data_IF_152548251182
#
_entry.id   IF_152548251182
#
_cell.length_a   1.000
_cell.length_b   1.000
_cell.length_c   1.000
_cell.angle_alpha   90.00
_cell.angle_beta   90.00
_cell.angle_gamma   90.00
#
_symmetry.space_group_name_H-M   'P 1'
#
loop_
_entity.id
_entity.type
_entity.pdbx_description
1 polymer ?
#
# COMPACT_ATOMS: atom_id res chain seq x y z
N UNK A 1 28.78 -55.28 -1.36
CA UNK A 1 28.00 -54.46 -1.50
C UNK A 1 27.65 -52.68 -1.21
N UNK A 2 27.89 -52.55 -1.42
CA UNK A 2 28.11 -50.96 -0.81
C UNK A 2 28.01 -49.95 -2.24
N UNK A 3 26.38 -49.69 -2.88
CA UNK A 3 26.45 -49.10 -3.99
C UNK A 3 25.99 -47.44 -3.10
N UNK A 4 27.33 -46.85 -3.75
CA UNK A 4 27.25 -45.41 -3.59
C UNK A 4 26.01 -44.84 -4.45
N UNK A 5 25.08 -44.13 -3.62
CA UNK A 5 24.29 -43.14 -4.52
C UNK A 5 24.41 -42.34 -4.09
N UNK A 6 25.11 -41.41 -4.76
CA UNK A 6 25.44 -40.16 -5.44
C UNK A 6 24.57 -39.38 -5.04
N UNK A 7 23.79 -38.63 -3.93
CA UNK A 7 22.89 -37.78 -3.69
C UNK A 7 23.09 -36.44 -4.74
N UNK A 8 22.52 -36.38 -5.97
CA UNK A 8 22.96 -35.38 -7.06
C UNK A 8 22.37 -34.34 -6.37
N UNK A 9 22.72 -33.27 -5.46
CA UNK A 9 21.85 -32.37 -5.18
C UNK A 9 21.83 -31.14 -5.81
N UNK A 10 21.15 -31.10 -6.62
CA UNK A 10 20.65 -30.38 -7.82
C UNK A 10 20.12 -29.23 -6.82
N UNK A 11 21.15 -28.20 -6.55
CA UNK A 11 20.33 -26.79 -5.94
C UNK A 11 19.56 -26.60 -7.08
N UNK A 12 18.23 -26.26 -7.44
CA UNK A 12 17.31 -25.37 -7.93
C UNK A 12 17.31 -24.06 -7.52
N UNK A 13 18.87 -23.86 -8.24
CA UNK A 13 18.96 -22.28 -8.47
C UNK A 13 17.64 -21.39 -8.54
N UNK A 14 17.10 -20.74 -7.71
CA UNK A 14 15.44 -19.90 -8.16
C UNK A 14 15.87 -19.08 -9.61
N UNK A 15 15.66 -19.59 -10.16
CA UNK A 15 15.61 -18.51 -11.82
C UNK A 15 15.52 -16.92 -11.24
N UNK A 16 16.64 -16.10 -11.19
CA UNK A 16 16.97 -15.30 -11.50
C UNK A 16 16.08 -14.79 -12.89
N UNK A 17 14.91 -13.99 -13.25
CA UNK A 17 14.32 -13.54 -13.86
C UNK A 17 15.27 -12.84 -14.59
N UNK A 18 16.14 -12.52 -15.15
CA UNK A 18 16.92 -11.69 -15.84
C UNK A 18 15.69 -10.93 -17.00
N UNK A 19 14.60 -9.89 -16.29
CA UNK A 19 13.93 -9.50 -17.34
C UNK A 19 15.16 -8.65 -17.95
N UNK A 20 14.27 -8.66 -19.54
CA UNK A 20 14.16 -7.60 -20.45
C UNK A 20 14.32 -6.33 -19.90
N UNK A 21 15.46 -5.14 -20.26
CA UNK A 21 15.43 -4.13 -19.18
C UNK A 21 14.56 -3.08 -19.91
N UNK A 22 14.20 -3.79 -21.46
CA UNK A 22 13.78 -2.70 -21.84
C UNK A 22 11.81 -2.66 -22.01
N UNK A 23 11.45 -3.53 -20.88
CA UNK A 23 9.76 -4.00 -20.83
C UNK A 23 9.26 -2.74 -19.77
N UNK A 24 8.49 -1.80 -19.96
CA UNK A 24 8.55 -1.17 -18.85
C UNK A 24 7.24 -1.82 -18.13
N UNK A 25 7.81 -2.30 -16.91
CA UNK A 25 6.68 -3.19 -15.86
C UNK A 25 5.95 -1.82 -15.20
N UNK A 26 4.86 -1.43 -14.79
CA UNK A 26 4.06 -0.64 -14.38
C UNK A 26 3.34 -1.21 -13.25
N UNK A 27 2.73 -2.59 -13.15
CA UNK A 27 2.81 -3.39 -11.84
C UNK A 27 3.76 -2.81 -10.86
N UNK A 28 4.93 -2.85 -11.01
CA UNK A 28 6.20 -3.05 -10.24
C UNK A 28 6.56 -1.26 -9.65
N UNK A 29 6.05 -0.33 -10.68
CA UNK A 29 5.79 1.13 -10.65
C UNK A 29 4.68 1.32 -9.32
N UNK A 30 3.76 0.67 -9.95
CA UNK A 30 2.38 1.02 -9.01
C UNK A 30 2.63 0.62 -7.71
N UNK A 31 3.34 -0.79 -7.79
CA UNK A 31 2.92 -1.29 -6.12
C UNK A 31 4.63 -0.19 -5.46
N UNK A 32 5.54 0.23 -6.21
CA UNK A 32 6.65 1.58 -5.10
C UNK A 32 5.43 2.83 -4.77
N UNK A 33 4.75 3.18 -5.82
CA UNK A 33 4.05 4.29 -5.33
C UNK A 33 3.28 4.19 -4.11
N UNK A 34 2.33 2.95 -4.19
CA UNK A 34 1.58 2.33 -2.88
C UNK A 34 2.35 2.23 -1.81
N UNK A 35 3.62 1.66 -2.08
CA UNK A 35 4.40 1.52 -0.85
C UNK A 35 5.11 3.17 -0.27
N UNK A 36 5.09 3.74 -1.03
CA UNK A 36 5.27 5.39 -1.07
C UNK A 36 4.21 5.97 -0.03
N UNK A 37 3.03 5.83 -0.47
CA UNK A 37 2.17 5.86 0.01
C UNK A 37 1.68 5.61 1.12
N UNK A 38 2.13 4.54 1.47
CA UNK A 38 1.78 4.23 2.87
C UNK A 38 2.70 4.57 3.95
N UNK A 39 4.05 4.78 3.66
CA UNK A 39 4.98 5.55 4.19
C UNK A 39 4.88 6.86 4.74
N UNK A 40 4.13 7.74 3.76
CA UNK A 40 3.74 9.30 3.71
C UNK A 40 2.51 8.81 4.63
N UNK A 41 1.84 8.13 4.70
CA UNK A 41 0.20 7.99 5.36
C UNK A 41 0.85 7.61 6.82
N UNK A 42 1.50 6.73 7.29
CA UNK A 42 2.45 6.41 8.83
C UNK A 42 2.99 7.39 9.14
N UNK A 43 3.81 8.01 8.42
CA UNK A 43 4.34 9.32 9.13
C UNK A 43 3.63 10.35 9.40
N UNK A 44 2.30 10.66 8.43
CA UNK A 44 1.42 11.67 9.18
C UNK A 44 0.76 11.62 10.08
N UNK A 45 0.34 9.94 9.91
CA UNK A 45 -0.41 9.62 11.01
C UNK A 45 0.14 9.73 12.05
N UNK A 46 1.49 9.24 12.27
CA UNK A 46 2.02 9.81 13.78
C UNK A 46 2.34 10.83 14.40
N UNK A 47 2.86 11.75 13.45
CA UNK A 47 2.60 13.48 13.66
C UNK A 47 1.47 13.40 14.10
N UNK A 48 -0.02 13.14 14.04
CA UNK A 48 -1.16 13.70 14.09
C UNK A 48 -1.26 13.33 15.59
N UNK A 49 -1.27 11.96 15.56
CA UNK A 49 -1.82 11.28 17.00
C UNK A 49 -0.56 11.52 18.08
N UNK A 50 0.79 11.81 18.05
CA UNK A 50 1.25 12.82 18.66
C UNK A 50 1.06 14.19 19.36
N UNK A 51 0.50 15.24 18.18
CA UNK A 51 -0.30 15.98 18.65
C UNK A 51 -1.18 16.14 19.32
N UNK A 52 -2.34 14.83 18.84
CA UNK A 52 -3.40 14.84 19.95
C UNK A 52 -3.07 14.48 21.40
N UNK A 53 -1.88 14.03 21.48
CA UNK A 53 -1.66 13.25 22.83
C UNK A 53 -1.08 14.78 23.61
N UNK A 54 -0.47 15.42 22.96
CA UNK A 54 0.24 16.01 23.93
C UNK A 54 -1.15 17.27 24.57
N UNK A 55 -2.38 17.51 23.45
CA UNK A 55 -3.41 18.45 23.44
C UNK A 55 -4.20 18.11 24.32
N UNK A 56 -4.83 16.69 24.48
CA UNK A 56 -6.42 16.27 24.87
C UNK A 56 -6.12 15.37 26.39
N UNK A 57 -4.72 14.71 26.04
CA UNK A 57 -4.30 13.69 27.07
C UNK A 57 -5.02 12.32 25.76
N UNK A 58 -4.73 11.26 26.90
CA UNK A 58 -4.48 9.70 26.51
C UNK A 58 -6.33 9.50 26.71
N UNK A 59 -6.68 9.83 25.32
CA UNK A 59 -8.59 9.53 25.08
C UNK A 59 -8.26 8.37 23.81
N UNK A 60 -9.06 7.37 24.45
CA UNK A 60 -9.48 5.83 23.70
C UNK A 60 -9.49 6.23 21.98
N UNK A 61 -11.03 7.50 21.81
CA UNK A 61 -11.20 7.80 20.56
C UNK A 61 -9.91 7.51 18.99
N UNK A 62 -8.81 8.30 19.56
CA UNK A 62 -7.78 8.23 18.31
C UNK A 62 -7.40 6.46 18.11
N UNK A 63 -7.76 5.65 19.41
CA UNK A 63 -6.88 4.55 18.85
C UNK A 63 -8.64 3.76 17.96
N UNK A 64 -9.84 3.82 18.09
CA UNK A 64 -10.45 3.05 17.58
C UNK A 64 -10.67 3.80 16.42
N UNK A 65 -9.76 4.97 16.00
CA UNK A 65 -10.16 5.67 14.41
C UNK A 65 -8.87 5.14 13.67
N UNK A 66 -7.94 4.86 14.48
CA UNK A 66 -6.98 3.73 13.82
C UNK A 66 -7.38 2.64 13.42
N UNK A 67 -8.21 1.53 14.17
CA UNK A 67 -8.62 0.30 13.93
C UNK A 67 -9.42 0.81 12.09
N UNK A 68 -10.54 1.73 12.55
CA UNK A 68 -11.00 2.38 11.47
C UNK A 68 -10.39 2.70 9.58
N UNK A 69 -8.79 3.22 10.24
CA UNK A 69 -8.08 3.63 8.93
C UNK A 69 -7.69 2.53 8.42
N UNK A 70 -7.34 1.68 9.38
CA UNK A 70 -6.61 0.69 8.45
C UNK A 70 -7.30 -0.49 7.71
N UNK A 71 -8.95 -0.48 8.71
CA UNK A 71 -9.88 -1.34 7.86
C UNK A 71 -10.28 -0.70 6.41
N UNK A 72 -10.06 0.88 6.07
CA UNK A 72 -10.05 1.16 4.44
C UNK A 72 -8.86 1.01 4.01
N UNK A 73 -8.04 1.09 4.20
CA UNK A 73 -6.54 1.11 3.70
C UNK A 73 -6.10 -0.66 3.21
N UNK A 74 -6.56 -1.29 3.64
CA UNK A 74 -6.18 -2.87 3.59
C UNK A 74 -7.40 -2.76 2.15
N UNK A 75 -8.52 -3.10 2.54
CA UNK A 75 -9.66 -3.39 1.00
C UNK A 75 -8.39 -2.88 -0.11
N UNK A 76 -8.49 -1.32 0.25
CA UNK A 76 -7.87 -0.49 -0.68
C UNK A 76 -6.84 -0.99 -1.30
N UNK A 77 -5.78 -1.63 -0.86
CA UNK A 77 -4.78 -2.10 -1.37
C UNK A 77 -4.71 -3.06 -1.82
N UNK A 78 -5.54 -4.44 -1.56
CA UNK A 78 -6.58 -5.66 -2.51
C UNK A 78 -6.52 -5.40 -3.39
N UNK A 79 -7.75 -4.42 -3.93
CA UNK A 79 -8.63 -3.63 -4.68
C UNK A 79 -7.28 -3.38 -6.11
N UNK A 80 -6.42 -2.37 -5.39
CA UNK A 80 -4.77 -2.29 -6.02
C UNK A 80 -4.69 -3.09 -7.37
N UNK A 81 -4.00 -3.87 -6.12
CA UNK A 81 -3.03 -5.24 -6.32
C UNK A 81 -4.19 -5.81 -7.62
N UNK A 82 -5.50 -6.40 -7.31
CA UNK A 82 -5.91 -7.10 -8.23
C UNK A 82 -6.32 -6.47 -9.71
N UNK A 83 -6.96 -5.15 -9.46
CA UNK A 83 -7.13 -4.40 -10.63
C UNK A 83 -5.83 -4.47 -11.59
N UNK A 84 -4.35 -4.12 -11.10
CA UNK A 84 -3.85 -4.28 -12.10
C UNK A 84 -2.68 -5.65 -12.27
N UNK A 85 -3.19 -6.65 -11.49
CA UNK A 85 -3.13 -8.00 -12.08
C UNK A 85 -3.90 -8.43 -13.47
N UNK A 86 -5.06 -8.33 -13.18
CA UNK A 86 -6.32 -8.16 -14.51
C UNK A 86 -5.72 -7.32 -15.52
N UNK A 87 -4.96 -6.33 -15.54
CA UNK A 87 -4.68 -5.22 -16.69
C UNK A 87 -2.87 -5.68 -17.21
N UNK A 88 -2.00 -6.27 -16.07
CA UNK A 88 -0.80 -6.36 -16.50
C UNK A 88 -0.87 -7.97 -18.04
N UNK A 89 -1.99 -8.64 -17.63
CA UNK A 89 -2.11 -9.50 -17.97
C UNK A 89 -3.04 -9.80 -19.90
N UNK A 90 -3.62 -8.17 -19.76
CA UNK A 90 -4.54 -8.04 -20.85
C UNK A 90 -3.72 -6.89 -21.86
N UNK A 91 -3.00 -6.93 -22.05
CA UNK A 91 -2.10 -6.59 -23.33
C UNK A 91 -2.67 -5.39 -23.44
N UNK A 92 -2.89 -4.41 -23.07
CA UNK A 92 -3.32 -3.05 -23.10
C UNK A 92 -2.40 -2.08 -23.63
N UNK A 93 -2.88 -1.16 -24.48
CA UNK A 93 -1.80 0.10 -25.26
C UNK A 93 -1.32 1.09 -24.19
N UNK A 94 0.27 0.88 -24.37
CA UNK A 94 0.77 1.41 -23.14
C UNK A 94 0.23 3.34 -22.63
N UNK A 95 -0.24 3.54 -23.54
CA UNK A 95 -1.10 5.15 -23.19
C UNK A 95 -2.53 4.94 -22.41
N UNK A 96 -3.44 4.32 -22.47
CA UNK A 96 -4.59 3.41 -21.97
C UNK A 96 -4.09 3.18 -20.81
N UNK A 97 -3.22 2.42 -20.24
CA UNK A 97 -2.48 2.30 -18.94
C UNK A 97 -1.92 3.18 -18.70
N UNK A 98 -1.14 4.32 -18.62
CA UNK A 98 -0.39 5.40 -18.24
C UNK A 98 -1.77 6.62 -17.77
N UNK A 99 -2.88 6.48 -18.40
CA UNK A 99 -3.77 7.60 -18.06
C UNK A 99 -4.30 6.78 -16.41
N UNK A 100 -4.75 5.83 -16.69
CA UNK A 100 -5.16 4.87 -15.62
C UNK A 100 -4.82 5.27 -14.36
N UNK A 101 -3.24 4.84 -14.72
CA UNK A 101 -2.11 5.54 -13.69
C UNK A 101 -1.94 6.57 -12.62
N UNK A 102 -2.58 7.07 -13.64
CA UNK A 102 -1.95 8.70 -13.25
C UNK A 102 -3.57 8.82 -11.86
N UNK A 103 -4.67 8.84 -12.44
CA UNK A 103 -5.87 9.04 -11.49
C UNK A 103 -6.23 7.96 -10.25
N UNK A 104 -5.08 6.87 -10.57
CA UNK A 104 -4.95 5.42 -9.80
C UNK A 104 -3.92 6.10 -8.35
N UNK A 105 -3.12 6.99 -8.95
CA UNK A 105 -1.86 7.61 -8.03
C UNK A 105 -2.57 8.75 -7.60
N UNK A 106 -3.38 10.22 -8.05
CA UNK A 106 -3.95 10.70 -7.93
C UNK A 106 -5.24 10.42 -6.26
N UNK A 107 -5.72 9.04 -6.90
CA UNK A 107 -6.62 8.79 -5.88
C UNK A 107 -6.03 7.87 -4.22
N UNK A 108 -4.83 7.36 -4.77
CA UNK A 108 -4.04 7.29 -3.56
C UNK A 108 -3.50 8.15 -2.72
N UNK A 109 -3.05 9.09 -3.28
CA UNK A 109 -2.31 10.40 -2.87
C UNK A 109 -3.54 11.22 -2.24
N UNK A 110 -4.84 11.13 -2.90
CA UNK A 110 -6.09 11.73 -2.30
C UNK A 110 -6.62 11.39 -0.25
N UNK A 111 -6.24 10.07 -1.06
CA UNK A 111 -6.46 9.36 0.01
C UNK A 111 -5.27 8.99 1.43
N UNK A 112 -4.18 9.33 0.97
CA UNK A 112 -2.99 9.15 2.34
C UNK A 112 -3.13 10.27 2.56
N UNK A 113 -3.11 11.81 1.73
CA UNK A 113 -3.31 13.47 2.15
C UNK A 113 -4.54 13.30 3.63
N UNK A 114 -5.92 13.02 2.57
CA UNK A 114 -7.30 12.94 3.18
C UNK A 114 -7.50 12.05 4.43
N UNK A 115 -7.33 10.81 4.51
CA UNK A 115 -7.39 10.43 5.77
C UNK A 115 -7.15 10.58 7.34
N UNK A 116 -5.76 10.79 7.46
CA UNK A 116 -5.40 11.87 8.25
C UNK A 116 -6.10 12.77 8.55
N UNK A 117 -6.77 13.76 7.98
CA UNK A 117 -7.74 15.07 8.27
C UNK A 117 -8.78 14.67 8.46
N UNK A 118 -9.77 13.18 7.55
CA UNK A 118 -10.86 13.75 8.08
C UNK A 118 -10.97 12.71 9.41
N UNK A 119 -9.67 11.88 9.74
CA UNK A 119 -9.70 11.25 11.37
C UNK A 119 -9.48 11.85 12.24
N UNK A 120 -8.53 13.39 11.92
CA UNK A 120 -8.98 14.33 12.77
C UNK A 120 -9.83 14.81 12.73
N UNK A 121 -10.74 15.21 11.94
CA UNK A 121 -12.06 15.85 11.87
C UNK A 121 -13.05 15.50 12.81
N UNK A 122 -12.80 13.76 12.78
CA UNK A 122 -13.64 12.71 13.54
C UNK A 122 -13.64 12.88 14.49
N UNK A 123 -12.48 12.99 15.24
CA UNK A 123 -12.32 12.88 16.80
C UNK A 123 -12.39 14.48 17.40
N UNK A 124 -12.11 15.48 16.65
CA UNK A 124 -13.03 16.43 16.95
C UNK A 124 -14.71 16.80 16.81
N UNK A 125 -14.96 16.47 15.95
CA UNK A 125 -16.54 16.35 16.24
C UNK A 125 -17.03 15.15 17.01
N UNK A 126 -16.26 14.24 17.44
CA UNK A 126 -16.83 13.07 18.31
C UNK A 126 -16.51 13.67 19.99
N UNK A 127 -15.46 14.51 19.81
CA UNK A 127 -15.27 15.28 21.12
C UNK A 127 -15.84 16.45 21.51
N UNK A 128 -16.59 16.99 20.10
CA UNK A 128 -17.68 17.85 20.50
C UNK A 128 -18.82 17.58 20.88
N UNK A 129 -19.21 16.18 20.55
CA UNK A 129 -20.91 15.98 21.07
C UNK A 129 -20.98 15.11 22.67
N UNK A 130 -19.69 15.00 23.47
CA UNK A 130 -19.42 14.66 24.38
C UNK A 130 -19.08 15.71 25.34
#
# INVERSE_FOLDING_TARGET
MVAAASRNSASKHPGHHHGNPDVVRWDKKMSNNCAAALLVYTMMQIYFVLGMIETQGVSIAPYFGLIVLVAIIIPFCRNFEKRWQTMSSSGLSHQSIAAKFRMDQLLLWSLTLGLPFVFCALIKAAGTLF
#
